data_IF_855754672113
#
_entry.id   IF_855754672113
#
_cell.length_a   1.000
_cell.length_b   1.000
_cell.length_c   1.000
_cell.angle_alpha   90.00
_cell.angle_beta   90.00
_cell.angle_gamma   90.00
#
_symmetry.space_group_name_H-M   'P 1'
#
loop_
_entity.id
_entity.type
_entity.pdbx_description
1 polymer ?
#
# COMPACT_ATOMS: atom_id res chain seq x y z
N UNK A 1 -17.46 0.97 4.54
CA UNK A 1 -16.24 0.17 3.77
C UNK A 1 -16.22 0.13 2.29
N UNK A 2 -15.59 0.89 1.70
CA UNK A 2 -14.84 0.88 0.48
C UNK A 2 -14.36 -0.46 -0.33
N UNK A 3 -15.37 -1.50 -0.77
CA UNK A 3 -14.94 -2.53 -1.27
C UNK A 3 -14.27 -2.41 -2.57
N UNK A 4 -13.09 -3.17 -2.19
CA UNK A 4 -12.08 -3.41 -3.62
C UNK A 4 -13.14 -3.75 -5.16
N UNK A 5 -12.65 -3.25 -6.13
CA UNK A 5 -13.58 -3.35 -7.15
C UNK A 5 -12.92 -4.93 -7.95
N UNK A 6 -13.95 -6.06 -8.16
CA UNK A 6 -13.51 -7.19 -8.33
C UNK A 6 -12.14 -7.57 -9.73
N UNK A 7 -12.72 -6.75 -10.50
CA UNK A 7 -11.69 -6.34 -11.94
C UNK A 7 -10.59 -5.99 -10.86
N UNK A 8 -10.32 -5.36 -10.30
CA UNK A 8 -9.43 -4.70 -9.42
C UNK A 8 -8.68 -6.22 -9.09
N UNK A 9 -8.99 -5.93 -8.02
CA UNK A 9 -8.62 -7.85 -7.25
C UNK A 9 -8.81 -9.14 -8.15
N UNK A 10 -9.00 -9.19 -9.35
CA UNK A 10 -8.22 -10.33 -10.19
C UNK A 10 -7.25 -9.89 -11.21
N UNK A 11 -6.99 -8.84 -11.33
CA UNK A 11 -6.33 -8.24 -12.08
C UNK A 11 -4.54 -8.53 -11.23
N UNK A 12 -4.77 -8.35 -10.11
CA UNK A 12 -3.53 -8.36 -8.61
C UNK A 12 -3.10 -9.73 -8.56
N UNK A 13 -4.39 -10.87 -8.48
CA UNK A 13 -4.07 -12.05 -8.64
C UNK A 13 -3.18 -12.19 -9.96
N UNK A 14 -3.98 -12.10 -10.75
CA UNK A 14 -3.58 -12.53 -12.14
C UNK A 14 -1.81 -11.95 -12.61
N UNK A 15 -1.35 -11.25 -11.88
CA UNK A 15 0.13 -11.22 -12.07
C UNK A 15 1.02 -12.28 -11.13
N UNK A 16 0.09 -13.19 -10.26
CA UNK A 16 0.89 -13.78 -9.30
C UNK A 16 0.54 -15.60 -9.73
N UNK A 17 -0.28 -15.87 -11.28
CA UNK A 17 -0.78 -16.82 -11.39
C UNK A 17 0.13 -17.82 -11.88
N UNK A 18 0.77 -17.09 -12.58
CA UNK A 18 2.10 -18.16 -13.00
C UNK A 18 3.67 -18.38 -12.10
N UNK A 19 3.46 -18.28 -11.24
CA UNK A 19 4.30 -18.21 -10.18
C UNK A 19 4.20 -19.91 -9.10
N UNK A 20 4.40 -20.65 -9.48
CA UNK A 20 4.22 -21.79 -9.33
C UNK A 20 4.73 -21.92 -7.62
N UNK A 21 5.66 -21.08 -7.22
CA UNK A 21 6.44 -21.28 -5.95
C UNK A 21 5.54 -20.78 -4.78
N UNK A 22 4.36 -20.30 -5.22
CA UNK A 22 2.90 -19.43 -3.79
C UNK A 22 2.47 -20.66 -3.70
N UNK A 23 2.45 -21.52 -2.59
CA UNK A 23 1.95 -22.06 -1.36
C UNK A 23 0.81 -21.68 -1.01
N UNK A 24 1.74 -20.58 0.26
CA UNK A 24 0.78 -19.81 1.44
C UNK A 24 0.02 -18.62 1.14
N UNK A 25 -0.79 -18.43 1.07
CA UNK A 25 -1.30 -17.07 1.03
C UNK A 25 -2.09 -16.16 2.23
N UNK A 26 -2.27 -15.19 2.12
CA UNK A 26 -2.86 -14.50 3.19
C UNK A 26 -3.87 -13.02 3.04
N UNK A 27 -5.13 -13.31 2.94
CA UNK A 27 -5.63 -11.85 3.18
C UNK A 27 -5.75 -11.48 4.24
N UNK A 28 -5.32 -10.17 4.80
CA UNK A 28 -5.39 -10.05 6.37
C UNK A 28 -6.56 -9.31 6.87
N UNK A 29 -7.58 -8.84 5.86
CA UNK A 29 -8.57 -8.12 5.87
C UNK A 29 -9.45 -8.09 4.74
N UNK A 30 -10.22 -9.20 4.89
CA UNK A 30 -10.93 -9.81 3.86
C UNK A 30 -12.23 -9.26 3.37
N UNK A 31 -12.85 -9.04 4.38
CA UNK A 31 -13.70 -7.89 4.35
C UNK A 31 -15.08 -8.97 3.65
N UNK A 32 -15.85 -8.34 2.79
CA UNK A 32 -16.88 -9.38 1.70
C UNK A 32 -16.34 -10.91 0.99
N UNK A 33 -14.73 -10.59 0.77
CA UNK A 33 -13.64 -11.45 0.58
C UNK A 33 -13.73 -11.58 -1.18
N UNK A 34 -13.53 -10.32 -1.26
CA UNK A 34 -13.21 -9.85 -2.94
C UNK A 34 -12.11 -10.75 -3.74
N UNK A 35 -10.74 -10.57 -2.85
CA UNK A 35 -9.43 -11.46 -2.95
C UNK A 35 -9.80 -12.82 -3.07
N UNK A 36 -10.82 -13.28 -2.05
CA UNK A 36 -11.11 -14.69 -2.32
C UNK A 36 -11.37 -15.11 -3.21
N UNK A 37 -13.19 -14.67 -3.81
CA UNK A 37 -13.55 -14.70 -4.58
C UNK A 37 -12.47 -14.09 -6.45
N UNK A 38 -11.65 -13.28 -6.05
CA UNK A 38 -11.04 -13.57 -7.60
C UNK A 38 -9.59 -14.64 -7.72
N UNK A 39 -9.04 -15.09 -6.26
CA UNK A 39 -8.38 -15.90 -6.45
C UNK A 39 -8.87 -17.61 -6.73
N UNK A 40 -10.38 -17.84 -6.55
CA UNK A 40 -11.00 -18.67 -7.11
C UNK A 40 -11.51 -18.73 -8.43
N UNK A 41 -12.18 -17.40 -9.22
CA UNK A 41 -12.16 -17.30 -10.10
C UNK A 41 -11.25 -17.14 -11.50
N UNK A 42 -9.61 -17.01 -10.91
CA UNK A 42 -9.04 -16.94 -11.81
C UNK A 42 -8.18 -18.21 -11.94
N UNK A 43 -8.58 -19.12 -10.88
CA UNK A 43 -8.04 -20.57 -11.07
C UNK A 43 -6.92 -20.77 -10.84
N UNK A 44 -6.56 -19.36 -9.84
CA UNK A 44 -4.94 -19.32 -8.94
C UNK A 44 -4.89 -20.47 -8.16
N UNK A 45 -5.93 -21.18 -7.12
CA UNK A 45 -5.87 -22.01 -6.19
C UNK A 45 -5.95 -23.34 -7.12
N UNK A 46 -4.87 -24.32 -6.65
CA UNK A 46 -4.61 -25.59 -6.84
C UNK A 46 -4.62 -26.33 -5.61
N UNK A 47 -4.99 -27.72 -5.29
CA UNK A 47 -5.28 -28.83 -3.75
C UNK A 47 -3.51 -28.06 -3.58
N UNK A 48 -2.70 -27.92 -3.90
CA UNK A 48 -1.15 -27.54 -2.98
C UNK A 48 -1.50 -26.25 -2.15
N UNK A 49 -2.24 -25.43 -2.58
CA UNK A 49 -2.28 -24.07 -2.32
C UNK A 49 -3.34 -23.75 -0.68
N UNK A 50 -2.60 -22.66 0.07
CA UNK A 50 -3.56 -22.61 1.46
C UNK A 50 -3.81 -21.19 1.77
N UNK A 51 -5.36 -20.55 1.98
CA UNK A 51 -5.55 -19.52 1.86
C UNK A 51 -5.88 -19.21 3.26
N UNK A 52 -5.51 -18.03 4.28
CA UNK A 52 -5.91 -17.65 5.26
C UNK A 52 -6.45 -16.39 5.07
N UNK A 53 -7.66 -16.26 5.86
CA UNK A 53 -8.23 -14.70 5.23
C UNK A 53 -8.94 -14.66 6.55
N UNK A 54 -8.24 -13.27 6.81
CA UNK A 54 -9.09 -12.61 8.20
C UNK A 54 -9.88 -11.99 8.55
N UNK A 55 -10.93 -11.54 9.31
CA UNK A 55 -11.70 -10.79 8.99
C UNK A 55 -12.25 -10.35 10.59
N UNK A 56 -12.73 -9.34 10.88
CA UNK A 56 -12.55 -8.76 12.28
C UNK A 56 -14.12 -9.06 12.50
N UNK A 57 -15.18 -8.63 11.44
CA UNK A 57 -16.23 -8.40 11.68
C UNK A 57 -17.23 -9.94 11.41
N UNK A 58 -17.61 -10.27 13.11
CA UNK A 58 -18.15 -12.01 12.75
C UNK A 58 -19.08 -11.93 11.84
N UNK A 59 -19.78 -11.44 11.45
CA UNK A 59 -21.22 -11.69 10.65
C UNK A 59 -20.76 -11.72 9.18
N UNK A 60 -19.43 -10.56 8.69
CA UNK A 60 -18.72 -10.98 7.54
C UNK A 60 -17.76 -12.36 7.42
N UNK A 61 -17.47 -12.51 8.11
CA UNK A 61 -16.23 -13.88 8.47
C UNK A 61 -17.07 -14.95 8.40
N UNK A 62 -18.62 -15.08 9.17
CA UNK A 62 -19.39 -16.08 8.90
C UNK A 62 -20.30 -16.57 8.02
N UNK A 63 -21.10 -15.38 7.47
CA UNK A 63 -21.11 -15.30 5.59
C UNK A 63 -19.74 -16.02 4.70
N UNK A 64 -18.21 -15.69 4.95
CA UNK A 64 -17.07 -15.90 3.92
C UNK A 64 -17.04 -17.79 4.03
N UNK A 65 -17.05 -17.55 5.24
CA UNK A 65 -16.98 -19.10 5.96
C UNK A 65 -17.96 -20.32 5.43
N UNK A 66 -19.45 -19.82 5.32
CA UNK A 66 -20.11 -20.77 4.85
C UNK A 66 -20.52 -20.71 3.25
N UNK A 67 -20.13 -19.89 2.73
CA UNK A 67 -20.11 -19.70 0.80
C UNK A 67 -18.83 -20.69 0.74
N UNK A 68 -17.45 -20.51 2.23
CA UNK A 68 -16.38 -21.18 1.33
C UNK A 68 -16.34 -22.84 1.87
N UNK A 69 -17.42 -23.20 2.57
CA UNK A 69 -17.31 -24.63 3.27
C UNK A 69 -17.08 -26.00 2.67
N UNK A 70 -17.19 -26.04 1.27
CA UNK A 70 -16.84 -26.75 0.14
C UNK A 70 -15.28 -26.64 -0.43
N UNK A 71 -14.22 -25.42 0.14
CA UNK A 71 -13.24 -25.25 -0.20
C UNK A 71 -12.21 -25.35 0.82
N UNK A 72 -11.87 -26.67 1.02
CA UNK A 72 -10.97 -27.39 2.35
C UNK A 72 -9.95 -26.76 2.09
N UNK A 73 -8.99 -25.78 1.36
CA UNK A 73 -8.13 -25.27 0.92
C UNK A 73 -8.07 -23.58 1.49
N UNK A 74 -9.36 -22.99 2.10
CA UNK A 74 -9.35 -21.91 2.33
C UNK A 74 -10.16 -21.82 4.12
N UNK A 75 -8.52 -20.94 4.75
CA UNK A 75 -9.20 -21.22 6.24
C UNK A 75 -9.50 -19.84 6.31
N UNK A 76 -11.08 -19.56 6.80
CA UNK A 76 -11.32 -18.22 7.18
C UNK A 76 -11.58 -17.67 8.62
N UNK A 77 -10.95 -17.27 9.31
CA UNK A 77 -10.37 -16.58 10.83
C UNK A 77 -10.77 -15.36 11.31
N UNK A 78 -12.32 -15.72 11.77
CA UNK A 78 -12.62 -14.56 12.75
C UNK A 78 -11.83 -14.04 13.67
N UNK A 79 -11.35 -12.34 13.58
CA UNK A 79 -10.36 -11.99 14.30
C UNK A 79 -9.90 -10.77 14.08
N UNK A 80 -8.97 -9.98 14.78
CA UNK A 80 -8.29 -8.95 14.75
C UNK A 80 -7.08 -9.61 14.30
N UNK A 81 -6.65 -8.37 13.28
CA UNK A 81 -5.33 -8.73 12.49
C UNK A 81 -3.83 -8.54 13.50
N UNK A 82 -4.22 -7.81 14.00
CA UNK A 82 -3.04 -7.66 14.94
C UNK A 82 -2.51 -8.49 15.88
N UNK A 83 -4.27 -9.36 16.74
CA UNK A 83 -3.98 -9.97 17.23
C UNK A 83 -3.54 -11.72 16.60
N UNK A 84 -4.03 -11.44 15.13
CA UNK A 84 -2.76 -12.93 14.50
C UNK A 84 -1.99 -12.77 14.36
N UNK A 85 -1.42 -11.36 14.08
CA UNK A 85 -0.05 -11.56 13.83
C UNK A 85 0.70 -11.78 15.05
N UNK A 86 0.26 -11.07 16.21
CA UNK A 86 1.51 -11.59 17.59
C UNK A 86 1.62 -12.98 17.81
N UNK A 87 0.27 -13.87 17.30
CA UNK A 87 0.42 -14.92 18.02
C UNK A 87 0.84 -16.14 17.14
N UNK A 88 1.03 -15.61 15.57
CA UNK A 88 1.82 -16.00 14.44
C UNK A 88 3.33 -15.53 13.86
N UNK A 89 3.47 -14.34 14.51
CA UNK A 89 4.96 -14.01 13.93
C UNK A 89 6.17 -14.98 13.69
N UNK A 90 6.18 -15.91 14.45
CA UNK A 90 8.02 -16.48 14.33
C UNK A 90 7.02 -17.96 14.28
N UNK A 91 6.10 -18.14 13.65
CA UNK A 91 5.71 -19.48 13.09
C UNK A 91 5.41 -19.72 11.79
N UNK A 92 4.40 -19.27 11.53
CA UNK A 92 4.02 -18.30 10.31
C UNK A 92 4.73 -17.10 8.96
N UNK A 93 4.64 -18.38 7.52
CA UNK A 93 5.13 -17.52 6.90
C UNK A 93 4.40 -17.53 5.61
N UNK A 94 4.17 -16.75 4.55
CA UNK A 94 3.38 -16.23 3.55
C UNK A 94 4.05 -16.44 2.29
N UNK A 95 3.75 -16.72 1.13
CA UNK A 95 4.65 -16.21 -0.33
C UNK A 95 3.67 -15.60 -0.93
N UNK A 96 2.59 -15.12 -0.42
CA UNK A 96 2.03 -14.36 -1.07
C UNK A 96 1.11 -13.63 0.10
N UNK A 97 0.83 -12.20 0.28
CA UNK A 97 -0.67 -11.47 0.45
C UNK A 97 -0.67 -10.56 -0.44
N UNK A 98 -2.32 -10.64 -0.27
CA UNK A 98 -3.06 -9.58 -1.33
C UNK A 98 -4.28 -8.62 -0.31
N UNK A 99 -4.49 -7.96 -0.20
CA UNK A 99 -5.51 -7.16 0.02
C UNK A 99 -6.02 -5.90 -0.48
N UNK A 100 -6.70 -5.18 0.59
CA UNK A 100 -6.88 -3.84 0.72
C UNK A 100 -7.02 -3.14 2.42
N UNK A 101 -6.18 -3.19 2.69
CA UNK A 101 -6.01 -3.13 4.29
C UNK A 101 -6.86 -1.74 4.64
N UNK A 102 -7.49 -2.07 5.72
CA UNK A 102 -8.50 -0.31 6.43
C UNK A 102 -7.58 0.58 6.65
N UNK A 103 -8.36 1.92 6.60
CA UNK A 103 -7.57 3.35 6.29
C UNK A 103 -8.42 3.85 7.50
N UNK A 104 -8.08 3.57 8.72
CA UNK A 104 -9.00 4.30 9.90
C UNK A 104 -7.39 4.74 10.33
N UNK A 105 -7.53 6.28 10.49
CA UNK A 105 -6.44 6.63 11.90
C UNK A 105 -6.14 6.31 13.26
N UNK A 106 -5.07 6.18 13.47
CA UNK A 106 -4.90 5.35 14.38
C UNK A 106 -5.30 5.85 16.33
N UNK A 107 -5.93 7.42 16.21
CA UNK A 107 -6.31 7.80 17.10
C UNK A 107 -8.23 7.33 17.42
N UNK A 108 -8.50 6.64 16.22
CA UNK A 108 -10.22 6.23 16.16
C UNK A 108 -10.19 4.27 16.66
N UNK A 109 -8.93 4.44 16.52
CA UNK A 109 -8.68 2.38 16.89
C UNK A 109 -8.61 2.12 18.33
N UNK A 110 -9.66 1.33 18.59
CA UNK A 110 -9.66 0.94 19.96
C UNK A 110 -8.05 1.05 21.21
N UNK A 111 -8.33 0.89 22.19
CA UNK A 111 -6.97 1.07 22.88
C UNK A 111 -6.21 -0.32 22.44
N UNK A 112 -6.73 -1.24 22.47
CA UNK A 112 -6.03 -2.29 22.11
C UNK A 112 -5.72 -2.94 21.21
N UNK A 113 -5.98 -2.21 20.27
CA UNK A 113 -5.73 -2.08 18.41
C UNK A 113 -4.71 -1.41 18.31
N UNK A 114 -4.63 -0.10 18.94
CA UNK A 114 -3.40 0.81 19.02
C UNK A 114 -2.25 0.33 19.94
N UNK A 115 -2.19 -0.20 20.87
CA UNK A 115 -1.21 -1.23 21.46
C UNK A 115 -0.60 -1.92 20.92
N UNK A 116 -1.79 -2.62 20.58
CA UNK A 116 -0.83 -3.91 19.41
C UNK A 116 0.02 -3.10 18.36
N UNK A 117 -0.53 -2.37 17.42
CA UNK A 117 -0.31 -1.79 16.16
C UNK A 117 0.90 -0.85 16.42
N UNK A 118 1.39 0.06 17.74
CA UNK A 118 1.87 0.35 18.48
C UNK A 118 3.48 -0.48 18.72
N UNK A 119 3.46 -1.41 19.08
CA UNK A 119 4.23 -2.87 19.46
C UNK A 119 4.62 -2.92 17.91
N UNK A 120 4.27 -3.26 17.01
CA UNK A 120 4.37 -3.72 15.48
C UNK A 120 5.13 -2.39 15.16
N UNK A 121 5.08 -1.69 15.03
CA UNK A 121 5.82 -0.24 14.69
C UNK A 121 7.23 0.21 15.00
N UNK A 122 7.14 -0.07 16.84
CA UNK A 122 8.46 0.41 17.39
C UNK A 122 9.23 -0.88 17.13
N UNK A 123 8.74 -2.32 17.33
CA UNK A 123 9.61 -3.19 17.39
C UNK A 123 10.23 -3.12 15.55
N UNK A 124 10.08 -2.57 14.48
CA UNK A 124 10.78 -2.60 13.32
C UNK A 124 11.23 -1.05 13.09
N UNK A 125 11.32 -0.44 14.30
CA UNK A 125 11.92 1.07 14.00
C UNK A 125 11.39 2.31 13.89
N UNK A 126 10.24 1.66 13.67
CA UNK A 126 9.30 3.22 13.26
C UNK A 126 8.69 3.72 14.74
N UNK A 127 8.03 5.15 14.41
CA UNK A 127 7.77 5.85 15.46
C UNK A 127 6.11 5.67 15.43
N UNK A 128 5.40 5.21 16.83
CA UNK A 128 3.90 5.28 16.69
C UNK A 128 3.45 6.85 17.04
N UNK A 129 2.98 7.49 16.26
CA UNK A 129 2.18 9.00 16.50
C UNK A 129 0.37 8.47 16.03
N UNK A 130 0.22 9.51 16.32
CA UNK A 130 -1.36 9.66 16.12
C UNK A 130 -1.90 10.03 14.66
N UNK A 131 -0.79 10.38 13.51
CA UNK A 131 -1.17 10.80 11.94
C UNK A 131 -0.92 9.33 11.52
N UNK A 132 -0.86 8.58 11.58
CA UNK A 132 -0.39 7.39 11.50
C UNK A 132 -1.97 6.89 10.93
N UNK A 133 -1.70 5.98 9.97
CA UNK A 133 -3.66 5.42 9.60
C UNK A 133 -2.81 3.64 9.84
N UNK A 134 -3.93 3.18 9.51
CA UNK A 134 -3.73 1.45 10.15
C UNK A 134 -3.38 0.95 8.91
N UNK A 135 -3.61 1.21 8.05
CA UNK A 135 -2.67 0.74 6.62
C UNK A 135 -1.31 0.41 6.83
N UNK A 136 -0.55 1.06 7.57
CA UNK A 136 0.92 1.37 7.42
C UNK A 136 1.17 0.13 8.64
N UNK A 137 0.65 -0.20 9.49
CA UNK A 137 0.87 -0.84 10.41
C UNK A 137 0.41 -2.64 9.97
N UNK A 138 -0.16 -2.57 9.15
CA UNK A 138 -0.88 -3.86 8.13
C UNK A 138 0.46 -4.02 7.33
N UNK A 139 1.19 -3.17 6.63
CA UNK A 139 2.09 -2.99 6.02
C UNK A 139 3.50 -3.78 6.30
N UNK A 140 3.63 -3.32 7.34
CA UNK A 140 4.67 -3.84 8.26
C UNK A 140 4.66 -5.03 8.61
N UNK A 141 3.43 -5.53 9.32
CA UNK A 141 3.25 -6.96 10.43
C UNK A 141 3.19 -8.12 8.65
N UNK A 142 2.16 -7.59 7.43
CA UNK A 142 2.38 -8.56 6.29
C UNK A 142 4.02 -8.87 6.29
N UNK A 143 4.78 -7.59 5.89
CA UNK A 143 6.26 -7.61 5.02
C UNK A 143 7.14 -8.10 6.23
N UNK A 144 6.81 -8.33 7.27
CA UNK A 144 7.39 -9.21 8.28
C UNK A 144 7.46 -10.94 8.19
N UNK A 145 5.96 -11.27 8.12
CA UNK A 145 5.37 -12.74 7.87
C UNK A 145 5.90 -12.96 6.43
N UNK A 146 5.92 -12.30 4.92
CA UNK A 146 6.34 -12.76 3.97
C UNK A 146 7.93 -14.08 4.50
N UNK A 147 7.70 -15.00 3.29
CA UNK A 147 8.86 -16.02 3.77
C UNK A 147 10.27 -15.55 2.68
N UNK A 148 10.74 -16.10 2.78
CA UNK A 148 11.74 -15.50 2.22
C UNK A 148 12.15 -14.49 0.23
N UNK A 149 11.26 -15.45 -0.25
CA UNK A 149 11.15 -15.06 -1.63
C UNK A 149 9.21 -14.48 -2.06
N UNK A 150 9.05 -14.09 -0.77
CA UNK A 150 7.52 -14.20 -1.04
C UNK A 150 7.33 -12.63 -1.50
N UNK A 151 6.05 -12.54 -1.71
CA UNK A 151 5.38 -11.06 -2.26
C UNK A 151 3.82 -10.34 -1.66
N UNK A 152 3.92 -9.26 -1.78
CA UNK A 152 2.86 -8.47 -1.60
C UNK A 152 2.14 -7.76 -2.51
N UNK A 153 0.93 -7.26 -2.50
CA UNK A 153 -0.05 -6.79 -3.40
C UNK A 153 -1.31 -6.02 -2.38
N UNK A 154 -0.97 -4.58 -1.78
CA UNK A 154 -1.90 -4.44 -1.94
C UNK A 154 -2.34 -3.10 -2.56
N UNK A 155 -3.95 -2.80 -1.94
CA UNK A 155 -4.62 -1.62 -2.46
C UNK A 155 -4.46 -0.34 -1.28
N UNK A 156 -3.17 0.61 -1.17
CA UNK A 156 -3.25 1.68 -0.09
C UNK A 156 -3.51 3.14 -0.45
N UNK A 157 -3.54 3.43 0.24
CA UNK A 157 -3.73 5.56 -0.16
C UNK A 157 -2.28 5.60 -1.14
N UNK A 158 -2.14 6.43 -1.77
CA UNK A 158 -1.32 7.48 -2.45
C UNK A 158 -0.05 8.41 -1.43
N UNK A 159 -0.82 8.81 -0.63
CA UNK A 159 -0.15 9.02 0.51
C UNK A 159 0.84 8.81 0.59
N UNK A 160 1.38 6.97 0.88
CA UNK A 160 2.76 6.69 0.72
C UNK A 160 4.08 6.82 -0.39
N UNK A 161 3.42 7.68 -1.42
CA UNK A 161 4.40 8.38 -2.07
C UNK A 161 5.22 9.89 -1.59
N UNK A 162 4.69 10.13 -0.76
CA UNK A 162 4.77 11.91 -0.58
C UNK A 162 4.73 12.31 1.21
N UNK A 163 3.83 11.79 1.68
CA UNK A 163 3.36 12.61 3.24
C UNK A 163 4.33 12.41 4.45
N UNK A 164 4.76 12.77 5.61
CA UNK A 164 5.76 12.69 6.56
C UNK A 164 5.73 11.73 7.68
N UNK A 165 4.33 11.24 7.80
CA UNK A 165 4.25 9.96 8.51
C UNK A 165 4.58 8.86 8.09
N UNK A 166 4.44 8.14 6.28
CA UNK A 166 5.10 7.02 6.02
C UNK A 166 6.53 7.24 5.23
N UNK A 167 7.53 8.28 5.92
CA UNK A 167 8.93 8.16 5.85
C UNK A 167 9.22 7.07 6.48
N UNK A 168 9.35 6.96 7.60
CA UNK A 168 9.62 5.28 8.49
C UNK A 168 9.04 4.21 7.61
N UNK A 169 8.11 4.06 7.35
CA UNK A 169 7.23 3.04 6.45
C UNK A 169 7.92 2.62 5.16
N UNK A 170 8.31 3.94 4.45
CA UNK A 170 9.20 4.15 3.37
C UNK A 170 10.46 3.58 3.05
N UNK A 171 11.54 3.77 4.08
CA UNK A 171 12.65 3.34 4.82
C UNK A 171 12.65 1.79 5.21
N UNK A 172 11.68 1.62 6.03
CA UNK A 172 11.20 -0.30 6.36
C UNK A 172 11.58 -1.10 4.92
N UNK A 173 10.24 -0.61 3.90
CA UNK A 173 9.87 -0.87 2.96
C UNK A 173 11.27 -1.53 1.61
N UNK A 174 12.30 -0.22 1.66
CA UNK A 174 13.36 -0.21 1.39
C UNK A 174 14.77 -0.90 1.98
N UNK A 175 14.43 -1.61 2.88
CA UNK A 175 14.89 -2.55 3.58
C UNK A 175 15.11 -3.58 3.47
N UNK A 176 13.56 -3.72 3.37
CA UNK A 176 13.05 -5.28 3.44
C UNK A 176 12.62 -5.72 1.96
N UNK A 177 12.58 -4.99 1.05
CA UNK A 177 12.12 -5.42 -0.37
C UNK A 177 13.41 -5.29 -0.66
N UNK A 178 12.96 -6.03 -2.08
CA UNK A 178 14.14 -6.19 -3.07
C UNK A 178 13.80 -5.64 -4.42
N UNK A 179 12.35 -5.86 -4.91
CA UNK A 179 11.69 -4.87 -5.88
C UNK A 179 10.60 -4.48 -5.16
N UNK A 180 10.27 -3.15 -5.36
CA UNK A 180 9.06 -2.20 -5.75
C UNK A 180 8.24 -1.33 -6.86
N UNK A 181 6.89 -2.02 -6.98
CA UNK A 181 6.18 -1.49 -8.52
C UNK A 181 4.84 -1.48 -7.59
N UNK A 182 4.86 0.28 -7.95
CA UNK A 182 3.77 1.05 -7.35
C UNK A 182 2.94 1.41 -9.07
N UNK A 183 1.75 1.21 -9.03
CA UNK A 183 0.76 1.69 -9.79
C UNK A 183 -0.33 2.51 -9.50
N UNK A 184 -0.32 3.61 -10.17
CA UNK A 184 -0.46 4.67 -10.09
C UNK A 184 -1.99 4.82 -11.32
N UNK A 185 -2.76 5.49 -10.68
CA UNK A 185 -4.52 5.58 -11.64
C UNK A 185 -4.61 7.29 -11.80
N UNK A 186 -4.87 7.39 -13.12
CA UNK A 186 -5.09 9.33 -13.56
C UNK A 186 -6.61 9.12 -13.17
N UNK A 187 -8.00 7.91 -13.07
CA UNK A 187 -8.90 8.07 -12.69
C UNK A 187 -9.06 7.18 -11.28
N UNK A 188 -10.35 7.37 -10.82
CA UNK A 188 -10.17 7.47 -9.31
C UNK A 188 -10.62 5.56 -10.08
N UNK A 189 -10.10 5.09 -9.26
CA UNK A 189 -10.04 3.37 -8.54
C UNK A 189 -11.34 3.13 -8.26
N UNK A 190 -11.93 4.18 -6.93
CA UNK A 190 -13.44 3.63 -6.28
C UNK A 190 -14.38 4.73 -6.94
N UNK A 191 -15.36 4.10 -7.45
CA UNK A 191 -16.01 5.26 -8.14
C UNK A 191 -17.15 5.74 -6.71
N UNK A 192 -17.34 7.30 -6.94
CA UNK A 192 -17.49 8.12 -5.84
C UNK A 192 -17.13 8.34 -4.63
N UNK A 193 -15.77 7.93 -4.25
CA UNK A 193 -14.72 7.97 -3.17
C UNK A 193 -13.59 8.94 -3.94
N UNK A 194 -13.12 10.27 -3.15
CA UNK A 194 -12.07 11.32 -3.05
C UNK A 194 -10.80 10.56 -2.93
N UNK A 195 -10.75 9.06 -2.68
CA UNK A 195 -9.57 8.80 -1.96
C UNK A 195 -8.45 8.16 -2.99
N UNK A 196 -7.13 9.04 -3.41
CA UNK A 196 -6.03 8.77 -4.43
C UNK A 196 -5.61 7.23 -3.52
N UNK A 197 -5.60 5.88 -4.39
CA UNK A 197 -5.02 4.66 -4.12
C UNK A 197 -4.19 4.48 -5.18
N UNK A 198 -2.82 3.92 -4.70
CA UNK A 198 -1.69 3.44 -5.87
C UNK A 198 -2.11 1.28 -5.37
N UNK A 199 -1.57 0.17 -6.20
CA UNK A 199 -1.06 -0.62 -6.08
C UNK A 199 0.20 -0.65 -5.83
N UNK A 200 0.60 -1.00 -4.87
CA UNK A 200 1.60 -1.78 -4.46
C UNK A 200 1.95 -3.12 -4.19
N UNK A 201 3.27 -3.25 -4.78
CA UNK A 201 3.46 -4.47 -5.36
C UNK A 201 4.95 -4.62 -4.38
N UNK A 202 5.37 -5.38 -3.68
CA UNK A 202 6.63 -5.32 -3.15
C UNK A 202 7.25 -7.18 -2.91
N UNK A 203 8.35 -7.43 -3.47
CA UNK A 203 9.16 -8.42 -3.31
C UNK A 203 10.09 -8.67 -2.53
N UNK A 204 10.13 -9.73 -1.49
CA UNK A 204 11.19 -10.27 -0.83
C UNK A 204 12.70 -10.80 -1.69
N UNK A 205 13.63 -11.18 -1.60
CA UNK A 205 14.44 -12.04 -2.11
C UNK A 205 16.20 -11.07 -2.38
N UNK A 206 17.10 -11.97 -3.14
CA UNK A 206 18.16 -11.19 -3.29
C UNK A 206 18.42 -10.36 -4.59
N UNK A 207 17.68 -10.21 -5.08
CA UNK A 207 17.77 -9.45 -6.12
C UNK A 207 18.27 -8.01 -6.28
N UNK A 208 18.65 -7.43 -6.79
CA UNK A 208 19.27 -5.96 -6.62
C UNK A 208 17.96 -5.14 -6.44
N UNK A 209 18.53 -4.24 -5.42
CA UNK A 209 17.25 -3.29 -5.18
C UNK A 209 16.62 -2.09 -5.85
N UNK A 210 15.23 -2.05 -6.11
CA UNK A 210 14.59 -1.30 -7.28
C UNK A 210 13.39 -1.38 -7.33
N UNK A 211 12.75 0.15 -7.52
CA UNK A 211 11.53 0.60 -7.88
C UNK A 211 10.93 0.97 -8.86
N UNK A 212 10.01 1.24 -9.05
CA UNK A 212 9.40 1.25 -10.26
C UNK A 212 7.82 2.34 -10.09
N UNK A 213 7.29 3.56 -10.94
CA UNK A 213 6.15 3.30 -10.58
C UNK A 213 5.47 3.51 -12.14
N UNK A 214 4.32 3.16 -12.14
CA UNK A 214 3.86 2.78 -13.98
C UNK A 214 2.45 3.93 -13.68
N UNK A 215 1.74 4.50 -14.71
CA UNK A 215 1.08 5.20 -14.41
C UNK A 215 0.03 4.87 -15.55
N UNK A 216 -0.96 5.03 -15.09
CA UNK A 216 -2.26 3.88 -15.80
C UNK A 216 -3.55 5.43 -15.60
N UNK A 217 -4.04 4.89 -16.55
CA UNK A 217 -5.27 5.90 -16.98
C UNK A 217 -6.48 5.16 -16.52
N UNK A 218 -6.70 4.03 -15.84
CA UNK A 218 -7.63 3.31 -15.66
C UNK A 218 -7.23 1.45 -15.39
N UNK A 219 -8.47 1.13 -14.66
CA UNK A 219 -8.26 0.15 -14.75
C UNK A 219 -8.23 -1.05 -15.96
N UNK A 220 -8.26 -0.97 -16.94
CA UNK A 220 -8.56 -1.73 -18.46
C UNK A 220 -7.21 -1.51 -18.77
N UNK A 221 -6.04 0.03 -18.34
CA UNK A 221 -4.70 -0.58 -18.87
C UNK A 221 -4.26 -1.91 -18.10
N UNK A 222 -4.64 -1.98 -16.83
CA UNK A 222 -3.97 -3.41 -16.49
C UNK A 222 -4.47 -4.87 -17.00
N UNK A 223 -4.87 -4.87 -18.42
CA UNK A 223 -4.76 -6.09 -19.19
C UNK A 223 -3.91 -6.89 -19.83
N UNK A 224 -2.86 -5.67 -20.06
CA UNK A 224 -1.52 -5.77 -20.97
C UNK A 224 -0.29 -5.56 -19.92
N UNK A 225 -0.59 -5.35 -18.62
CA UNK A 225 0.40 -4.69 -18.31
C UNK A 225 1.48 -6.16 -17.56
N UNK A 226 2.90 -5.89 -17.52
CA UNK A 226 3.52 -7.08 -17.26
C UNK A 226 4.46 -6.60 -16.13
N UNK A 227 4.39 -6.44 -14.96
CA UNK A 227 4.65 -5.99 -13.82
C UNK A 227 6.29 -6.46 -13.30
N UNK A 228 6.79 -7.31 -14.03
CA UNK A 228 8.03 -8.12 -14.40
C UNK A 228 8.75 -7.10 -15.15
N UNK A 229 8.72 -6.82 -16.25
CA UNK A 229 9.43 -6.06 -17.39
C UNK A 229 10.25 -4.55 -16.61
N UNK A 230 11.13 -4.75 -17.47
CA UNK A 230 12.50 -3.34 -16.65
C UNK A 230 11.90 -2.44 -16.45
N UNK A 231 12.48 -1.53 -15.83
CA UNK A 231 12.09 -0.14 -15.79
C UNK A 231 12.54 0.06 -13.91
N UNK A 232 13.00 -0.78 -13.34
CA UNK A 232 13.27 -0.16 -12.13
C UNK A 232 14.75 0.40 -11.84
N UNK A 233 14.77 1.57 -11.08
CA UNK A 233 15.05 2.66 -10.74
C UNK A 233 15.95 2.27 -9.76
N UNK A 234 17.05 2.24 -9.30
CA UNK A 234 17.82 2.37 -7.94
C UNK A 234 17.32 2.69 -6.60
N UNK A 235 16.93 1.69 -5.94
CA UNK A 235 16.15 2.19 -4.83
C UNK A 235 17.16 2.71 -3.46
N UNK A 236 16.65 3.96 -3.41
CA UNK A 236 17.72 4.68 -2.19
C UNK A 236 17.28 4.15 -0.84
N UNK A 237 18.31 3.86 -0.25
CA UNK A 237 17.56 3.92 1.47
C UNK A 237 17.55 5.42 2.51
N UNK A 238 17.25 6.26 1.60
CA UNK A 238 17.13 7.80 2.56
C UNK A 238 15.97 8.19 2.55
N UNK A 239 15.82 9.11 3.47
CA UNK A 239 14.35 9.51 4.19
C UNK A 239 13.82 10.37 2.42
N UNK A 240 13.49 9.98 1.76
CA UNK A 240 13.09 10.22 0.57
C UNK A 240 11.65 10.64 0.31
N UNK A 241 11.05 11.29 -0.50
CA UNK A 241 9.81 10.99 -0.99
C UNK A 241 9.92 9.92 -2.09
N UNK A 242 9.07 9.06 -2.24
CA UNK A 242 8.84 8.79 -3.85
C UNK A 242 8.39 9.11 -4.80
N UNK A 243 7.86 10.45 -4.65
CA UNK A 243 7.46 11.04 -5.94
C UNK A 243 8.90 11.08 -7.29
N UNK A 244 9.71 11.09 -6.56
CA UNK A 244 10.99 11.08 -7.16
C UNK A 244 10.98 10.17 -8.64
N UNK A 245 10.47 9.31 -8.12
CA UNK A 245 10.57 7.97 -9.48
C UNK A 245 9.57 7.79 -10.58
N UNK A 246 8.63 9.32 -10.32
CA UNK A 246 7.68 9.67 -11.31
C UNK A 246 8.88 10.39 -12.53
N UNK A 247 9.93 10.75 -11.98
CA UNK A 247 10.74 11.07 -13.26
C UNK A 247 11.93 10.13 -13.57
N UNK A 248 12.46 10.35 -14.91
CA UNK A 248 13.58 9.18 -15.39
C UNK A 248 15.81 10.03 -14.42
N UNK A 249 15.63 8.68 -14.69
CA UNK A 249 16.95 9.24 -14.33
C UNK A 249 17.97 10.87 -14.53
N UNK A 250 17.71 10.59 -15.83
CA UNK A 250 18.30 11.84 -16.65
C UNK A 250 17.52 12.82 -16.06
N UNK A 251 16.21 13.25 -16.00
CA UNK A 251 15.66 14.09 -15.54
C UNK A 251 16.08 15.08 -14.01
N UNK A 252 16.35 13.39 -13.33
CA UNK A 252 16.67 13.83 -11.65
C UNK A 252 18.04 14.46 -11.60
N UNK A 253 19.04 13.59 -12.87
CA UNK A 253 20.25 14.13 -12.63
C UNK A 253 20.05 15.35 -13.23
N UNK A 254 19.72 16.32 -14.08
CA UNK A 254 19.21 17.57 -14.34
C UNK A 254 18.56 18.18 -13.42
N UNK A 255 17.71 17.64 -12.46
CA UNK A 255 16.89 18.76 -11.35
C UNK A 255 17.81 18.81 -10.04
N UNK A 256 19.16 17.80 -10.13
CA UNK A 256 20.36 17.85 -9.41
C UNK A 256 21.44 18.72 -9.53
N UNK A 257 21.64 18.95 -10.81
CA UNK A 257 22.52 19.95 -11.81
C UNK A 257 21.94 21.11 -11.58
N UNK A 258 20.55 21.52 -11.37
CA UNK A 258 19.83 22.87 -11.34
C UNK A 258 20.14 23.41 -9.93
N UNK A 259 19.61 22.45 -9.13
CA UNK A 259 20.10 23.03 -7.54
C UNK A 259 21.25 22.90 -7.14
N UNK A 260 22.40 22.29 -7.91
CA UNK A 260 23.78 23.15 -8.04
C UNK A 260 24.49 24.13 -8.39
N UNK A 261 23.71 24.47 -9.56
CA UNK A 261 23.86 25.70 -10.29
C UNK A 261 23.57 26.84 -9.45
N UNK A 262 24.73 28.14 -8.93
CA UNK A 262 24.76 29.30 -8.19
C UNK A 262 23.66 30.21 -9.12
N UNK A 263 23.29 29.63 -10.32
CA UNK A 263 22.28 31.13 -10.78
C UNK A 263 21.00 31.24 -10.55
N UNK A 264 20.82 30.04 -9.80
CA UNK A 264 19.69 29.58 -9.73
C UNK A 264 19.08 29.81 -8.03
N UNK A 265 18.44 29.99 -7.40
CA UNK A 265 18.50 30.44 -6.26
C UNK A 265 16.88 29.64 -5.28
N UNK A 266 16.60 28.99 -4.36
CA UNK A 266 15.26 28.64 -4.48
C UNK A 266 14.61 30.13 -3.45
N UNK A 267 13.38 29.64 -3.75
CA UNK A 267 11.96 30.84 -3.22
C UNK A 267 12.12 31.04 -1.77
N UNK A 268 12.48 29.96 -1.17
CA UNK A 268 12.75 30.28 0.46
C UNK A 268 14.16 31.23 0.78
N UNK A 269 15.37 31.57 -0.52
CA UNK A 269 16.20 32.36 0.11
C UNK A 269 15.75 33.73 -1.07
N UNK A 270 14.83 34.10 -1.92
CA UNK A 270 13.85 35.21 -1.94
C UNK A 270 12.95 35.48 -1.45
N UNK A 271 12.84 35.16 -0.30
CA UNK A 271 11.21 35.28 0.59
C UNK A 271 10.57 35.06 1.57
N UNK A 272 10.16 35.03 2.80
CA UNK A 272 9.19 33.79 3.29
C UNK A 272 7.85 33.42 2.47
N UNK A 273 7.80 32.01 2.58
CA UNK A 273 6.97 31.53 2.08
C UNK A 273 5.89 31.17 3.48
N UNK A 274 4.98 31.50 3.03
CA UNK A 274 3.66 30.86 4.51
C UNK A 274 2.84 30.17 3.92
N UNK A 275 1.76 28.89 4.45
CA UNK A 275 0.58 29.04 4.18
C UNK A 275 -0.64 30.33 4.42
N UNK A 276 -1.18 30.24 3.13
CA UNK A 276 -2.33 31.36 2.75
C UNK A 276 -3.55 31.00 4.21
N UNK A 277 -4.40 31.27 4.22
CA UNK A 277 -5.74 31.51 4.87
C UNK A 277 -6.15 29.45 4.73
N UNK A 278 -6.23 28.55 5.91
CA UNK A 278 -7.05 27.67 5.62
C UNK A 278 -8.10 27.68 5.62
N UNK A 279 -9.21 27.67 5.44
CA UNK A 279 -10.60 27.41 5.70
C UNK A 279 -10.88 25.79 6.54
N UNK A 280 -10.35 24.85 5.65
CA UNK A 280 -10.53 23.48 5.99
C UNK A 280 -11.58 23.26 5.21
N UNK A 281 -12.56 24.12 3.74
CA UNK A 281 -13.63 23.79 3.01
C UNK A 281 -13.45 24.83 2.09
N UNK A 282 -13.16 24.43 0.96
CA UNK A 282 -12.60 24.27 -0.52
C UNK A 282 -13.99 24.92 -0.88
N UNK A 283 -14.81 24.71 -0.67
CA UNK A 283 -16.42 25.32 -1.09
C UNK A 283 -15.91 27.26 -0.35
N UNK A 284 -15.76 27.34 0.51
CA UNK A 284 -15.44 28.94 1.12
C UNK A 284 -14.60 29.41 0.57
N UNK A 285 -13.37 28.89 0.58
CA UNK A 285 -12.29 29.14 -0.51
C UNK A 285 -12.56 29.93 -2.07
N UNK A 286 -13.05 29.11 -2.73
CA UNK A 286 -14.02 30.14 -3.94
C UNK A 286 -14.43 31.20 -3.63
N UNK A 287 -15.39 31.64 -2.67
CA UNK A 287 -16.53 32.62 -2.39
C UNK A 287 -15.66 33.93 -1.84
N UNK A 288 -14.57 33.87 -1.27
CA UNK A 288 -14.03 34.86 -0.62
C UNK A 288 -12.48 35.23 -0.72
N UNK A 289 -11.79 35.07 -2.33
CA UNK A 289 -10.67 35.43 -3.17
C UNK A 289 -10.83 37.01 -3.31
N UNK A 290 -11.15 37.56 -2.94
CA UNK A 290 -10.94 39.18 -2.79
C UNK A 290 -9.43 39.34 -2.48
N UNK A 291 -8.37 39.65 -3.70
CA UNK A 291 -6.87 39.49 -3.37
C UNK A 291 -7.07 41.26 -2.52
N UNK A 292 -6.48 41.34 -1.93
CA UNK A 292 -6.42 42.59 -0.67
C UNK A 292 -5.79 43.60 -1.88
N UNK A 293 -6.00 44.58 -2.47
CA UNK A 293 -5.65 45.71 -2.85
C UNK A 293 -4.57 46.24 -1.95
N UNK A 294 -3.01 46.48 -2.78
CA UNK A 294 -2.18 47.02 -2.32
C UNK A 294 -2.47 48.19 -2.60
N UNK A 295 -2.65 49.13 -1.38
CA UNK A 295 -2.19 50.18 -1.95
C UNK A 295 -0.93 50.62 -1.76
#
# INVERSE_FOLDING_TARGET
TDYTPLKLAKKMVDFFKDDLSIKSILEPSCGDGVFVDALLESQFLSQHKRVTAIEIEKKEAEKLSEKLKDNSNIDVVNGDFFEFYHKHKDMDTYDLILGNPPYIRYQYLEEKQRSEMAEILTSHGMKANKLINTWVGFMVACVHMLSDNGKIAFVIPAEILQVAYAEDLRLFLSNKLSKITLLTFEELVFPGIEQEVVVFIGEKGDSEKGIKIVELNNLEDLENLNIYENGFQKLNHVHEKWTKYFTTIQENQLISDLKRDNRFQTLSETGIINVGITTGNNTVSYTHLTLPTIL
#
